data_IF_714606646104
#
_entry.id   IF_714606646104
#
_cell.length_a   1.000
_cell.length_b   1.000
_cell.length_c   1.000
_cell.angle_alpha   90.00
_cell.angle_beta   90.00
_cell.angle_gamma   90.00
#
_symmetry.space_group_name_H-M   'P 1'
#
loop_
_entity.id
_entity.type
_entity.pdbx_description
1 polymer ?
#
# COMPACT_ATOMS: atom_id res chain seq x y z
N UNK A 1 -10.43 -7.58 0.76
CA UNK A 1 -9.54 -8.57 0.26
C UNK A 1 -7.82 -7.60 0.34
N UNK A 2 -6.85 -7.92 0.95
CA UNK A 2 -5.76 -7.18 1.63
C UNK A 2 -4.87 -6.64 0.51
N UNK A 3 -5.04 -7.57 -0.94
CA UNK A 3 -3.47 -7.16 -1.70
C UNK A 3 -4.35 -7.59 -3.10
N UNK A 4 -4.07 -6.01 -3.69
CA UNK A 4 -4.50 -5.79 -5.28
C UNK A 4 -3.30 -5.72 -6.04
N UNK A 5 -3.18 -6.63 -7.35
CA UNK A 5 -2.30 -6.69 -7.74
C UNK A 5 -2.64 -6.08 -9.47
N UNK A 6 -2.35 -4.68 -10.04
CA UNK A 6 -2.81 -4.04 -10.82
C UNK A 6 -1.48 -4.06 -12.18
N UNK A 7 -2.40 -4.45 -13.49
CA UNK A 7 -0.99 -4.86 -14.89
C UNK A 7 -1.28 -3.39 -15.56
N UNK A 8 -0.25 -2.32 -15.76
CA UNK A 8 -0.11 -1.18 -15.85
C UNK A 8 0.26 -1.54 -17.51
N UNK A 9 -0.22 -1.91 -18.79
CA UNK A 9 -0.15 -2.63 -20.48
C UNK A 9 1.10 -1.75 -20.84
N UNK A 10 1.40 -0.41 -20.63
CA UNK A 10 1.86 0.65 -21.03
C UNK A 10 3.39 1.07 -21.23
N UNK A 11 3.90 0.67 -19.83
CA UNK A 11 5.18 1.04 -18.83
C UNK A 11 5.84 -0.43 -18.55
N UNK A 12 7.07 -0.57 -18.62
CA UNK A 12 8.01 -1.80 -17.81
C UNK A 12 7.66 -1.63 -16.60
N UNK A 13 7.01 -0.85 -15.66
CA UNK A 13 6.87 -0.76 -14.31
C UNK A 13 5.49 -1.15 -13.58
N UNK A 14 5.66 -2.00 -12.39
CA UNK A 14 4.23 -2.47 -12.42
C UNK A 14 3.62 -1.51 -10.70
N UNK A 15 2.97 -1.33 -11.28
CA UNK A 15 2.66 -0.98 -9.41
C UNK A 15 1.53 -1.89 -8.72
N UNK A 16 2.49 -1.90 -7.27
CA UNK A 16 1.74 -2.72 -6.36
C UNK A 16 0.91 -2.01 -5.17
N UNK A 17 -0.65 -2.25 -4.68
CA UNK A 17 -1.09 -0.89 -3.73
C UNK A 17 -1.03 -1.81 -2.42
N UNK A 18 -0.68 -1.82 -1.47
CA UNK A 18 -1.56 -2.55 0.19
C UNK A 18 -1.93 -1.27 1.00
N UNK A 19 -2.79 -2.22 1.56
CA UNK A 19 -4.25 -1.42 2.00
C UNK A 19 -4.39 -2.32 3.06
N UNK A 20 -4.25 -1.43 4.42
CA UNK A 20 -4.88 -1.56 6.02
C UNK A 20 -5.96 -1.16 5.84
N UNK A 21 -6.94 -2.20 6.78
CA UNK A 21 -8.13 -2.22 6.71
C UNK A 21 -8.52 -1.14 7.49
N UNK A 22 -9.69 0.16 7.55
CA UNK A 22 -9.96 0.50 8.62
C UNK A 22 -10.33 0.36 9.82
N UNK A 23 -10.64 -1.38 10.39
CA UNK A 23 -10.98 -1.52 11.69
C UNK A 23 -9.21 -1.93 12.11
N UNK A 24 -8.51 -2.50 11.41
CA UNK A 24 -6.85 -3.09 12.16
C UNK A 24 -5.98 -1.73 11.77
N UNK A 25 -6.60 -0.65 11.50
CA UNK A 25 -5.65 0.67 11.45
C UNK A 25 -6.27 1.65 12.44
N UNK A 26 -6.90 1.32 13.69
CA UNK A 26 -7.67 2.24 14.45
C UNK A 26 -7.12 1.82 15.63
N UNK A 27 -5.98 0.86 15.95
CA UNK A 27 -4.92 0.89 16.97
C UNK A 27 -4.08 1.42 16.39
N UNK A 28 -3.28 1.91 15.46
CA UNK A 28 -2.18 2.51 14.88
C UNK A 28 -1.99 3.98 14.90
N UNK A 29 -0.68 4.45 14.87
CA UNK A 29 -0.80 6.20 14.33
C UNK A 29 -0.14 6.13 12.94
N UNK A 30 0.95 5.54 12.84
CA UNK A 30 1.79 5.05 11.20
C UNK A 30 1.83 3.82 10.87
N UNK A 31 1.68 3.12 9.73
CA UNK A 31 2.33 2.17 9.05
C UNK A 31 3.08 2.46 8.32
N UNK A 32 4.33 1.20 7.73
CA UNK A 32 5.02 1.08 6.73
C UNK A 32 5.22 -0.35 5.77
N UNK A 33 5.20 -0.04 4.43
CA UNK A 33 5.73 -1.16 3.98
C UNK A 33 6.93 -1.83 3.81
N UNK A 34 7.53 -2.93 4.72
CA UNK A 34 8.66 -2.98 4.89
C UNK A 34 8.73 -4.53 4.11
N UNK A 35 10.56 -4.67 3.57
CA UNK A 35 10.75 -5.99 2.87
C UNK A 35 11.89 -6.49 2.60
N UNK A 36 12.46 -7.22 1.87
CA UNK A 36 13.63 -7.37 1.10
C UNK A 36 13.45 -6.23 0.18
N UNK A 37 12.30 -5.63 -0.79
CA UNK A 37 12.81 -4.93 -1.80
C UNK A 37 12.71 -3.64 -0.99
N UNK A 38 12.63 -3.04 0.49
CA UNK A 38 13.55 -1.61 0.64
C UNK A 38 14.44 -1.88 1.82
N UNK A 39 14.78 -3.13 1.87
CA UNK A 39 16.05 -3.36 2.80
C UNK A 39 15.60 -3.58 4.20
N UNK A 40 14.14 -3.65 4.51
CA UNK A 40 13.61 -3.69 5.58
C UNK A 40 13.63 -2.16 6.82
N UNK A 41 13.68 -1.09 5.57
CA UNK A 41 13.58 0.58 6.00
C UNK A 41 12.02 0.31 6.25
N UNK A 42 11.67 0.98 7.38
CA UNK A 42 10.69 1.45 8.07
C UNK A 42 10.28 2.60 7.72
N UNK A 43 11.18 3.29 6.95
CA UNK A 43 11.12 5.22 7.00
C UNK A 43 11.02 5.05 5.28
N UNK A 44 11.73 4.51 4.36
CA UNK A 44 11.49 3.81 3.00
C UNK A 44 10.12 4.21 2.56
N UNK A 45 9.07 4.03 3.29
CA UNK A 45 8.04 3.21 2.52
C UNK A 45 6.79 3.44 3.48
N UNK A 46 6.61 4.65 4.08
CA UNK A 46 5.21 5.19 4.78
C UNK A 46 4.29 5.29 4.23
N UNK A 47 3.02 4.59 5.15
CA UNK A 47 1.24 4.83 3.97
C UNK A 47 0.82 5.79 4.66
N UNK A 48 0.12 6.32 3.96
CA UNK A 48 -0.97 7.80 3.96
C UNK A 48 -2.30 7.36 4.43
N UNK A 49 -2.47 7.46 5.35
CA UNK A 49 -4.17 7.43 6.13
C UNK A 49 -5.03 7.81 5.07
N UNK A 50 -5.79 7.11 4.11
CA UNK A 50 -6.68 7.52 3.62
C UNK A 50 -7.81 7.37 3.82
N UNK A 51 -9.41 8.84 4.16
CA UNK A 51 -10.48 9.13 4.56
C UNK A 51 -11.26 8.14 3.45
N UNK A 52 -11.19 7.92 2.41
CA UNK A 52 -11.94 7.27 1.46
C UNK A 52 -10.53 6.45 -0.04
N UNK A 53 -11.24 5.48 0.49
CA UNK A 53 -10.27 4.98 -1.16
C UNK A 53 -10.62 5.19 -2.41
N UNK A 54 -10.21 6.80 -2.92
CA UNK A 54 -10.52 7.13 -4.13
C UNK A 54 -9.98 6.37 -5.29
N UNK A 55 -11.22 5.97 -6.12
CA UNK A 55 -10.53 4.94 -7.52
C UNK A 55 -9.66 3.81 -7.73
N UNK A 56 -9.92 2.77 -7.15
CA UNK A 56 -9.67 1.69 -7.29
C UNK A 56 -11.21 0.97 -8.03
N UNK A 57 -11.09 1.64 -9.30
CA UNK A 57 -11.16 0.98 -10.47
C UNK A 57 -10.45 0.07 -10.47
N UNK A 58 -11.29 -1.88 -11.35
CA UNK A 58 -10.25 -2.67 -11.88
C UNK A 58 -9.31 -2.48 -12.70
#
# INVERSE_FOLDING_TARGET
MSITKKYIKSKKNHKVTFIIPKKSSQEFERASVVGDFNKWDSHANEMKKIKKPENLKQ
#
